data_IF_705608205603
#
_entry.id   IF_705608205603
#
_cell.length_a   1.000
_cell.length_b   1.000
_cell.length_c   1.000
_cell.angle_alpha   90.00
_cell.angle_beta   90.00
_cell.angle_gamma   90.00
#
_symmetry.space_group_name_H-M   'P 1'
#
loop_
_entity.id
_entity.type
_entity.pdbx_description
1 polymer ?
#
# COMPACT_ATOMS: atom_id res chain seq x y z
N UNK A 1 -6.85 -6.66 -3.58
CA UNK A 1 -7.50 -4.92 -4.04
C UNK A 1 -7.78 -4.45 -3.13
N UNK A 2 -8.42 -3.26 -3.28
CA UNK A 2 -8.47 -2.39 -2.28
C UNK A 2 -9.89 -2.63 -1.55
N UNK A 3 -10.88 -2.78 -2.02
CA UNK A 3 -12.22 -3.37 -1.72
C UNK A 3 -12.21 -4.63 -0.70
N UNK A 4 -10.84 -5.57 -0.53
CA UNK A 4 -11.29 -6.84 0.24
C UNK A 4 -10.59 -6.04 1.79
N UNK A 5 -10.41 -5.08 1.85
CA UNK A 5 -9.86 -4.50 3.38
C UNK A 5 -10.17 -5.03 4.17
N UNK A 6 -11.86 -4.71 4.47
CA UNK A 6 -12.35 -5.38 5.50
C UNK A 6 -12.20 -7.10 6.02
N UNK A 7 -11.89 -7.83 4.94
CA UNK A 7 -11.39 -9.48 4.89
C UNK A 7 -9.90 -9.28 5.67
N UNK A 8 -9.46 -8.18 5.46
CA UNK A 8 -7.52 -8.57 5.22
C UNK A 8 -7.03 -8.13 7.08
N UNK A 9 -7.74 -7.59 7.90
CA UNK A 9 -7.73 -7.15 9.28
C UNK A 9 -6.59 -6.73 9.44
N UNK A 10 -6.57 -5.05 8.86
CA UNK A 10 -5.18 -4.16 8.91
C UNK A 10 -4.83 -4.17 10.65
N UNK A 11 -3.72 -4.16 10.73
CA UNK A 11 -3.19 -3.93 12.59
C UNK A 11 -3.45 -2.11 12.68
N UNK A 12 -3.94 -2.32 14.20
CA UNK A 12 -3.83 -0.59 14.63
C UNK A 12 -2.37 -0.16 14.30
N UNK A 13 -1.50 -0.90 14.79
CA UNK A 13 -0.11 -0.03 14.50
C UNK A 13 -0.04 0.42 13.02
N UNK A 14 0.29 -0.59 12.22
CA UNK A 14 0.41 0.14 10.88
C UNK A 14 -0.85 -0.64 9.85
N UNK A 15 -1.75 0.12 9.14
CA UNK A 15 -3.23 -0.21 8.71
C UNK A 15 -2.36 -0.68 7.10
N UNK A 16 -0.69 -0.93 6.84
CA UNK A 16 -0.91 -1.35 5.74
C UNK A 16 -0.37 -2.85 5.58
N UNK A 17 -0.72 -3.56 6.91
CA UNK A 17 -0.17 -4.65 7.30
C UNK A 17 -1.17 -5.82 7.83
N UNK A 18 -1.22 -6.85 7.09
CA UNK A 18 -2.74 -7.53 8.13
C UNK A 18 -1.99 -7.93 9.02
N UNK A 19 -3.66 -8.62 10.10
CA UNK A 19 -2.76 -8.76 11.42
C UNK A 19 -3.30 -10.57 11.12
N UNK A 20 -3.80 -11.12 10.18
CA UNK A 20 -3.96 -12.32 9.83
C UNK A 20 -3.02 -12.86 9.08
N UNK A 21 -2.34 -14.48 9.35
CA UNK A 21 -1.36 -14.58 8.41
C UNK A 21 -2.20 -15.27 7.24
N UNK A 22 -1.29 -14.66 6.07
CA UNK A 22 -1.67 -14.88 4.56
C UNK A 22 -1.87 -16.51 4.03
N UNK A 23 -0.50 -16.92 4.73
CA UNK A 23 -0.02 -18.30 4.71
C UNK A 23 -0.98 -19.81 5.36
N UNK A 24 -0.94 -18.54 5.92
CA UNK A 24 -1.69 -19.98 7.40
C UNK A 24 -2.72 -19.37 7.94
N UNK A 25 -4.09 -18.71 7.78
CA UNK A 25 -4.81 -18.19 8.33
C UNK A 25 -5.66 -18.57 9.29
N UNK A 26 -5.55 -18.14 10.92
CA UNK A 26 -6.31 -18.66 11.66
C UNK A 26 -7.69 -18.00 11.21
N UNK A 27 -8.58 -19.08 10.97
CA UNK A 27 -10.04 -18.86 11.09
C UNK A 27 -10.82 -18.31 12.09
N UNK A 28 -10.20 -18.83 13.32
CA UNK A 28 -11.03 -18.64 14.24
C UNK A 28 -10.85 -17.60 14.71
N UNK A 29 -9.96 -16.96 14.89
CA UNK A 29 -9.52 -15.36 14.99
C UNK A 29 -9.86 -14.18 13.74
N UNK A 30 -9.71 -14.78 12.77
CA UNK A 30 -9.72 -14.00 11.46
C UNK A 30 -11.03 -14.40 10.56
N UNK A 31 -12.08 -14.52 11.13
CA UNK A 31 -13.21 -15.54 10.44
C UNK A 31 -13.52 -15.06 8.52
N UNK A 32 -13.33 -13.96 8.94
CA UNK A 32 -13.61 -12.50 7.22
C UNK A 32 -12.82 -13.48 6.19
N UNK A 33 -11.63 -13.78 6.89
CA UNK A 33 -10.47 -14.06 5.76
C UNK A 33 -10.73 -14.85 4.94
N UNK A 34 -11.54 -15.96 5.49
CA UNK A 34 -12.36 -17.00 4.03
C UNK A 34 -13.21 -15.97 2.95
N UNK A 35 -13.66 -15.18 3.11
CA UNK A 35 -14.17 -14.29 2.01
C UNK A 35 -13.07 -13.52 1.04
N UNK A 36 -11.59 -13.36 1.69
CA UNK A 36 -10.77 -12.87 0.85
C UNK A 36 -10.33 -13.52 -0.11
N UNK A 37 -10.39 -13.37 -1.73
CA UNK A 37 -10.28 -13.16 -2.87
C UNK A 37 -8.67 -12.79 -3.11
N UNK A 38 -7.60 -13.60 -3.67
CA UNK A 38 -6.37 -13.65 -3.92
C UNK A 38 -6.06 -14.01 -5.60
N UNK A 39 -5.41 -12.69 -6.17
CA UNK A 39 -4.79 -13.28 -7.66
C UNK A 39 -3.33 -13.72 -7.26
N UNK A 40 -3.67 -14.65 -7.51
CA UNK A 40 -1.97 -15.48 -7.57
C UNK A 40 -1.01 -15.81 -8.66
N UNK A 41 0.12 -14.97 -8.68
CA UNK A 41 0.97 -15.69 -9.58
C UNK A 41 2.24 -15.82 -9.22
N UNK A 42 2.86 -16.63 -10.23
CA UNK A 42 4.89 -17.12 -9.89
C UNK A 42 5.13 -15.77 -10.95
N UNK A 43 6.43 -15.29 -10.36
CA UNK A 43 6.72 -14.49 -11.33
C UNK A 43 7.83 -14.97 -11.55
N UNK A 44 8.77 -15.20 -12.82
CA UNK A 44 9.50 -15.95 -13.21
C UNK A 44 10.56 -14.99 -13.54
N UNK A 45 11.98 -15.27 -13.80
CA UNK A 45 13.29 -14.27 -14.61
C UNK A 45 12.23 -13.40 -16.00
N UNK A 46 12.78 -12.17 -15.71
CA UNK A 46 12.53 -11.04 -16.85
C UNK A 46 11.32 -11.01 -16.56
N UNK A 47 9.83 -11.66 -15.71
CA UNK A 47 8.56 -10.93 -16.08
C UNK A 47 8.74 -9.47 -15.16
N UNK A 48 7.59 -8.98 -15.42
CA UNK A 48 7.25 -7.69 -14.54
C UNK A 48 5.63 -7.40 -14.40
N UNK A 49 6.00 -7.35 -12.85
CA UNK A 49 4.10 -6.86 -12.28
C UNK A 49 3.94 -5.56 -12.08
N UNK A 50 2.99 -5.07 -12.37
CA UNK A 50 2.61 -3.95 -11.75
C UNK A 50 1.05 -4.08 -10.99
N UNK A 51 1.23 -3.81 -9.72
CA UNK A 51 -0.39 -3.73 -8.56
C UNK A 51 -0.09 -2.49 -8.21
N UNK A 52 -1.62 -1.70 -8.78
CA UNK A 52 -1.66 -0.42 -8.76
C UNK A 52 -1.71 -0.20 -6.72
N UNK A 53 -2.24 1.55 -7.05
CA UNK A 53 -2.08 2.10 -5.30
C UNK A 53 -2.95 1.57 -4.31
N UNK A 54 -2.74 0.89 -3.44
CA UNK A 54 -3.74 0.37 -2.38
C UNK A 54 -3.94 -1.35 -2.52
N UNK A 55 -3.27 -1.99 -3.19
CA UNK A 55 -3.23 -3.15 -3.50
C UNK A 55 -2.47 -3.73 -2.40
N UNK A 56 -2.90 -4.57 -1.80
CA UNK A 56 -2.85 -5.56 -0.91
C UNK A 56 -1.99 -6.72 -1.48
N UNK A 57 -0.96 -6.96 -1.19
CA UNK A 57 0.26 -7.88 -1.66
C UNK A 57 1.15 -8.64 -0.53
N UNK A 58 1.60 -9.60 -0.90
CA UNK A 58 2.02 -10.49 -0.50
C UNK A 58 2.86 -11.35 -1.23
N UNK A 59 4.55 -11.58 -0.66
CA UNK A 59 5.62 -12.42 -1.68
C UNK A 59 5.68 -12.99 -0.70
N UNK A 60 6.51 -15.07 -1.48
CA UNK A 60 6.84 -15.79 -1.16
C UNK A 60 8.02 -15.74 -1.95
N UNK A 61 8.94 -15.70 -1.65
CA UNK A 61 10.26 -16.45 -2.21
C UNK A 61 10.21 -17.88 -2.44
N UNK A 62 10.65 -18.67 -3.29
CA UNK A 62 10.35 -20.02 -3.44
C UNK A 62 11.99 -20.93 -3.36
N UNK A 63 12.91 -19.54 -4.02
CA UNK A 63 14.40 -20.11 -4.15
C UNK A 63 15.14 -18.56 -4.09
N UNK A 64 16.52 -18.57 -4.28
CA UNK A 64 16.97 -17.55 -3.72
C UNK A 64 16.68 -16.81 -5.08
N UNK A 65 16.57 -15.46 -5.39
CA UNK A 65 16.39 -14.65 -6.40
C UNK A 65 16.16 -12.62 -6.01
N UNK A 66 16.29 -11.59 -6.83
CA UNK A 66 16.61 -10.71 -6.74
C UNK A 66 15.49 -10.20 -7.15
N UNK A 67 14.95 -9.06 -7.02
CA UNK A 67 13.57 -8.53 -7.53
C UNK A 67 14.01 -6.86 -7.02
N UNK A 68 13.64 -5.92 -8.29
CA UNK A 68 13.90 -4.36 -9.08
C UNK A 68 11.96 -4.20 -8.73
N UNK A 69 11.92 -3.15 -7.63
CA UNK A 69 10.82 -2.48 -7.88
C UNK A 69 11.02 -0.88 -7.83
N UNK A 70 9.86 -0.30 -8.36
CA UNK A 70 10.03 0.80 -9.06
C UNK A 70 8.48 1.35 -8.58
N UNK A 71 8.56 2.54 -6.90
CA UNK A 71 7.08 3.16 -6.70
C UNK A 71 7.34 4.64 -7.66
N UNK A 72 6.20 4.54 -8.13
CA UNK A 72 6.00 5.91 -8.83
C UNK A 72 4.75 6.49 -8.81
N UNK A 73 5.31 7.89 -8.29
CA UNK A 73 4.04 8.36 -7.64
C UNK A 73 4.01 9.78 -8.83
N UNK A 74 2.56 10.23 -9.18
CA UNK A 74 1.86 11.22 -10.22
C UNK A 74 0.49 11.67 -9.45
N UNK A 75 0.10 12.36 -10.24
CA UNK A 75 -1.18 12.67 -10.14
C UNK A 75 -2.39 11.99 -9.39
N UNK A 76 -2.51 10.72 -9.97
CA UNK A 76 -3.63 9.89 -9.40
C UNK A 76 -3.44 9.11 -7.85
N UNK A 77 -2.08 9.08 -7.20
CA UNK A 77 -2.13 8.37 -5.96
C UNK A 77 -1.25 9.44 -5.52
N UNK A 78 -1.37 10.94 -5.98
CA UNK A 78 -0.01 11.66 -5.07
C UNK A 78 -1.12 11.43 -3.43
N UNK A 79 -2.04 12.11 -3.69
CA UNK A 79 -3.04 12.34 -2.18
C UNK A 79 -3.04 11.03 -1.66
N UNK A 80 -3.35 10.07 -2.32
CA UNK A 80 -2.90 8.81 -1.23
C UNK A 80 -2.10 8.39 -0.47
N UNK A 81 -1.01 8.85 -1.13
CA UNK A 81 0.39 8.68 -0.56
C UNK A 81 1.09 9.66 0.67
N UNK A 82 0.02 10.84 0.51
CA UNK A 82 0.66 11.92 1.45
C UNK A 82 -0.57 11.60 2.82
N UNK A 83 -2.30 11.10 2.22
CA UNK A 83 -2.96 10.60 3.72
C UNK A 83 -1.83 9.17 4.18
N UNK A 84 -1.34 8.34 3.90
CA UNK A 84 -1.19 7.57 4.50
C UNK A 84 0.45 7.41 5.10
N UNK A 85 1.37 8.27 4.51
CA UNK A 85 2.33 9.26 5.31
C UNK A 85 2.17 9.47 6.70
N UNK A 86 0.85 10.20 6.42
CA UNK A 86 0.32 11.14 7.81
C UNK A 86 -0.16 10.06 8.78
N UNK A 87 -0.94 9.14 8.58
CA UNK A 87 -1.63 8.17 9.58
C UNK A 87 -0.19 7.54 9.93
N UNK A 88 0.55 7.40 9.15
CA UNK A 88 1.89 6.36 9.35
C UNK A 88 2.50 7.23 10.64
N UNK A 89 2.51 8.58 10.41
CA UNK A 89 3.15 9.75 11.16
C UNK A 89 2.83 10.36 12.75
N UNK A 90 1.47 10.13 12.33
CA UNK A 90 0.64 11.32 13.35
C UNK A 90 0.49 10.33 14.99
N UNK A 91 0.37 8.86 14.98
CA UNK A 91 0.58 9.15 16.55
C UNK A 91 1.96 9.02 17.12
N UNK A 92 3.22 8.70 16.11
CA UNK A 92 4.76 9.16 16.87
C UNK A 92 5.19 10.63 16.73
N UNK A 93 4.69 11.66 15.64
CA UNK A 93 5.38 12.39 14.92
C UNK A 93 4.14 13.85 14.78
N UNK A 94 2.89 13.97 15.74
CA UNK A 94 2.11 14.64 15.17
C UNK A 94 2.55 16.06 14.09
N UNK A 95 2.76 16.69 14.89
CA UNK A 95 3.64 17.84 14.42
C UNK A 95 4.20 17.65 12.83
N UNK A 96 5.19 16.85 12.77
CA UNK A 96 5.41 16.65 11.56
C UNK A 96 4.61 16.02 10.72
N UNK A 97 3.86 15.08 11.18
CA UNK A 97 2.65 14.55 10.08
C UNK A 97 1.99 15.33 9.70
N UNK A 98 1.50 16.75 10.31
CA UNK A 98 0.66 17.70 9.76
C UNK A 98 1.46 19.06 8.90
N UNK A 99 2.53 18.89 9.50
CA UNK A 99 3.67 20.04 8.32
C UNK A 99 3.85 19.07 7.13
N UNK A 100 4.04 17.72 7.03
CA UNK A 100 4.43 17.05 5.94
C UNK A 100 3.31 16.65 4.85
N UNK A 101 1.81 17.03 5.75
CA UNK A 101 0.70 16.94 4.92
C UNK A 101 0.18 17.78 3.63
N UNK A 102 0.33 19.04 4.90
CA UNK A 102 0.39 20.60 4.29
C UNK A 102 1.37 20.49 2.98
N UNK A 103 2.30 20.28 3.00
CA UNK A 103 3.48 20.91 2.40
C UNK A 103 3.06 19.55 1.06
N UNK A 104 2.92 18.23 0.91
CA UNK A 104 2.45 17.27 -0.19
C UNK A 104 1.14 18.02 -0.61
N UNK A 105 0.40 18.14 0.14
CA UNK A 105 -1.06 19.10 -0.29
C UNK A 105 -0.72 19.87 -1.46
N UNK A 106 0.34 21.16 -0.76
CA UNK A 106 0.39 22.16 -1.62
C UNK A 106 1.78 21.59 -2.69
N UNK A 107 2.43 21.01 -3.20
CA UNK A 107 3.12 20.43 -3.63
C UNK A 107 2.50 19.57 -4.83
N UNK A 108 1.53 18.68 -4.68
CA UNK A 108 0.55 18.21 -5.41
C UNK A 108 -0.05 19.17 -6.05
N UNK A 109 -1.18 20.48 -5.98
CA UNK A 109 -1.45 21.45 -6.53
C UNK A 109 -0.74 21.40 -7.42
N UNK A 110 0.89 21.94 -6.81
CA UNK A 110 1.91 22.92 -8.26
C UNK A 110 2.13 21.56 -9.67
N UNK A 111 2.76 20.24 -9.22
CA UNK A 111 3.08 19.56 -9.62
C UNK A 111 1.90 18.86 -10.67
N UNK A 112 0.50 18.65 -10.28
CA UNK A 112 -0.55 19.05 -11.43
C UNK A 112 -1.01 20.06 -12.01
N UNK A 113 -0.86 21.52 -11.90
CA UNK A 113 -0.04 22.48 -12.52
C UNK A 113 0.59 22.35 -13.52
N UNK A 114 1.57 21.80 -13.26
CA UNK A 114 2.87 21.75 -14.04
C UNK A 114 2.43 20.67 -15.55
N UNK A 115 2.47 19.88 -14.87
CA UNK A 115 1.97 18.72 -15.86
C UNK A 115 0.90 18.88 -16.97
N UNK A 116 -0.12 19.87 -16.65
CA UNK A 116 -0.84 20.52 -17.50
C UNK A 116 -0.18 21.17 -18.38
N UNK A 117 0.87 22.03 -18.37
CA UNK A 117 1.51 22.77 -19.55
C UNK A 117 2.94 22.09 -19.37
N UNK A 118 3.13 21.24 -19.61
CA UNK A 118 4.15 20.26 -19.97
C UNK A 118 3.69 19.45 -21.40
#
# INVERSE_FOLDING_TARGET
MPDQMPFLYPRADNQKASSANTSAPDYAQFPLFREAKAVRVTVEEGATILFPTKWWHTTKTHEPSILVGRVHLNEWNWTDFNRDNFELRRHKHPAVALATLAYGTVLGHWLKMQEKFA
#
